data_IF_356025792422
#
_entry.id   IF_356025792422
#
_cell.length_a   1.000
_cell.length_b   1.000
_cell.length_c   1.000
_cell.angle_alpha   90.00
_cell.angle_beta   90.00
_cell.angle_gamma   90.00
#
_symmetry.space_group_name_H-M   'P 1'
#
loop_
_entity.id
_entity.type
_entity.pdbx_description
1 polymer ?
#
# COMPACT_ATOMS: atom_id res chain seq x y z
N UNK A 1 17.74 6.96 23.48
CA UNK A 1 18.95 7.35 22.70
C UNK A 1 19.19 8.68 21.65
N UNK A 2 19.61 9.56 21.80
CA UNK A 2 19.56 10.44 20.86
C UNK A 2 20.26 9.94 19.67
N UNK A 3 19.89 9.99 18.23
CA UNK A 3 20.77 9.35 17.10
C UNK A 3 21.24 10.45 16.69
N UNK A 4 22.70 10.42 16.24
CA UNK A 4 23.37 11.26 15.58
C UNK A 4 22.82 11.63 14.15
N UNK A 5 22.67 13.67 14.39
CA UNK A 5 22.67 13.94 13.17
C UNK A 5 20.84 13.78 13.26
N UNK A 6 20.13 13.80 14.28
CA UNK A 6 18.41 14.08 14.53
C UNK A 6 18.26 14.73 15.88
N UNK A 7 17.04 15.47 15.58
CA UNK A 7 16.45 15.62 17.11
C UNK A 7 15.47 14.85 17.66
N UNK A 8 15.50 13.60 17.15
CA UNK A 8 14.26 12.93 17.53
C UNK A 8 15.27 11.83 18.61
N UNK A 9 14.63 11.48 19.72
CA UNK A 9 14.54 10.78 20.63
C UNK A 9 14.00 9.33 20.63
N UNK A 10 14.71 7.84 19.60
CA UNK A 10 14.29 6.73 19.97
C UNK A 10 14.58 6.07 20.88
N UNK A 11 13.20 5.73 21.27
CA UNK A 11 13.88 4.28 22.37
C UNK A 11 14.16 2.94 21.60
N UNK A 12 15.45 2.92 22.68
CA UNK A 12 16.27 1.41 22.01
C UNK A 12 16.14 0.16 22.08
N UNK A 13 14.74 0.32 23.24
CA UNK A 13 14.24 -1.07 23.61
C UNK A 13 12.89 -1.81 22.22
N UNK A 14 13.44 -3.02 22.27
CA UNK A 14 12.70 -3.72 21.08
C UNK A 14 11.93 -4.22 21.61
N UNK A 15 11.28 -4.26 23.10
CA UNK A 15 10.00 -4.47 23.75
C UNK A 15 9.22 -3.44 23.86
N UNK A 16 9.96 -2.26 23.53
CA UNK A 16 8.76 -0.95 24.23
C UNK A 16 7.49 -1.16 23.59
N UNK A 17 6.34 -0.63 24.86
CA UNK A 17 5.00 -0.51 23.95
C UNK A 17 4.83 0.16 23.17
N UNK A 18 5.20 1.60 23.64
CA UNK A 18 4.94 2.72 22.70
C UNK A 18 5.59 2.54 21.33
N UNK A 19 6.86 1.71 21.21
CA UNK A 19 7.12 1.40 19.32
C UNK A 19 6.56 0.41 19.17
N UNK A 20 5.51 -0.73 19.96
CA UNK A 20 4.83 -1.56 19.35
C UNK A 20 3.21 -0.83 18.68
N UNK A 21 2.83 -0.13 19.60
CA UNK A 21 1.71 0.49 19.41
C UNK A 21 1.89 1.81 18.56
N UNK A 22 2.94 2.29 18.24
CA UNK A 22 3.03 3.11 16.92
C UNK A 22 3.11 2.12 15.84
N UNK A 23 3.59 1.14 15.70
CA UNK A 23 3.83 0.45 14.52
C UNK A 23 2.73 -0.19 14.36
N UNK A 24 1.83 -0.46 15.18
CA UNK A 24 0.86 -0.98 14.85
C UNK A 24 -0.44 0.01 14.45
N UNK A 25 -0.40 1.16 15.02
CA UNK A 25 -1.13 2.36 14.23
C UNK A 25 -0.47 2.56 13.08
N UNK A 26 0.62 2.48 12.15
CA UNK A 26 1.02 2.61 11.23
C UNK A 26 0.31 1.34 10.41
N UNK A 27 0.38 0.03 10.99
CA UNK A 27 -0.10 -1.01 10.01
C UNK A 27 -1.33 -1.09 9.25
N UNK A 28 -2.14 -0.45 10.39
CA UNK A 28 -3.76 -0.68 10.30
C UNK A 28 -4.49 0.87 9.77
N UNK A 29 -2.85 2.09 9.45
CA UNK A 29 -3.36 3.09 8.94
C UNK A 29 -3.59 3.01 7.35
N UNK A 30 -4.65 4.26 6.40
CA UNK A 30 -4.69 4.22 5.35
C UNK A 30 -3.46 4.10 4.36
N UNK A 31 -2.44 4.71 5.00
CA UNK A 31 -1.36 4.09 3.86
C UNK A 31 -1.04 2.72 3.68
N UNK A 32 -1.10 1.88 4.94
CA UNK A 32 -0.67 0.46 4.87
C UNK A 32 -1.69 0.01 4.92
N UNK A 33 -2.21 -1.06 5.77
CA UNK A 33 -3.34 -2.20 5.60
C UNK A 33 -5.01 -1.70 5.50
N UNK A 34 -4.97 0.04 5.98
CA UNK A 34 -6.56 0.51 5.77
C UNK A 34 -7.51 -0.30 7.02
N UNK A 35 -6.70 -0.71 8.09
CA UNK A 35 -7.95 -1.41 9.02
C UNK A 35 -8.84 -0.74 9.60
N UNK A 36 -9.69 -0.47 9.29
CA UNK A 36 -10.81 0.48 9.95
C UNK A 36 -11.20 -0.15 11.32
N UNK A 37 -11.54 0.78 12.61
CA UNK A 37 -12.09 0.56 13.59
C UNK A 37 -10.95 0.57 14.78
N UNK A 38 -9.59 0.59 14.15
CA UNK A 38 -8.61 0.38 15.17
C UNK A 38 -8.21 1.51 15.70
N UNK A 39 -8.58 2.41 16.77
CA UNK A 39 -7.89 3.69 17.15
C UNK A 39 -7.19 3.51 18.31
N UNK A 40 -6.32 4.33 18.65
CA UNK A 40 -5.08 4.51 19.55
C UNK A 40 -5.27 3.77 21.11
N UNK A 41 -6.65 4.13 21.77
CA UNK A 41 -7.38 3.46 22.91
C UNK A 41 -7.45 2.00 22.42
N UNK A 42 -7.89 1.54 21.90
CA UNK A 42 -8.23 -0.09 21.70
C UNK A 42 -6.76 -0.76 21.53
N UNK A 43 -6.05 -0.43 20.55
CA UNK A 43 -4.53 -1.02 20.16
C UNK A 43 -3.78 -0.74 21.57
N UNK A 44 -3.97 0.48 22.58
CA UNK A 44 -3.11 0.45 23.54
C UNK A 44 -3.87 -0.91 24.58
N UNK A 45 -4.99 -0.96 24.73
CA UNK A 45 -5.59 -1.89 25.60
C UNK A 45 -5.15 -3.16 24.89
N UNK A 46 -5.31 -3.50 23.72
CA UNK A 46 -4.53 -4.73 22.81
C UNK A 46 -3.60 -5.55 23.08
N UNK A 47 -2.80 -5.00 23.42
CA UNK A 47 -1.11 -4.01 23.81
C UNK A 47 -1.08 -4.75 25.58
N UNK A 48 -2.09 -3.91 26.28
CA UNK A 48 -1.93 -4.30 27.84
C UNK A 48 -2.44 -5.28 28.14
N UNK A 49 -3.07 -5.81 27.87
CA UNK A 49 -4.13 -6.88 28.07
C UNK A 49 -3.57 -8.06 27.40
N UNK A 50 -2.33 -8.38 26.63
CA UNK A 50 -1.64 -9.27 26.19
C UNK A 50 -2.74 -9.77 24.83
N UNK A 51 -3.40 -9.45 24.02
CA UNK A 51 -4.17 -10.14 23.37
C UNK A 51 -2.92 -9.77 22.03
N UNK A 52 -2.25 -8.87 21.92
CA UNK A 52 -1.22 -8.34 20.75
C UNK A 52 0.26 -8.04 21.31
N UNK A 53 1.31 -8.78 20.18
CA UNK A 53 2.50 -8.11 20.88
C UNK A 53 3.34 -8.19 19.63
N UNK A 54 2.87 -8.54 18.51
CA UNK A 54 3.34 -8.23 17.29
C UNK A 54 2.41 -7.51 16.21
N UNK A 55 2.72 -6.72 14.94
CA UNK A 55 1.57 -6.51 14.37
C UNK A 55 0.72 -8.12 13.17
N UNK A 56 1.02 -9.16 13.32
CA UNK A 56 1.01 -10.20 13.03
C UNK A 56 -0.49 -10.80 13.77
N UNK A 57 -0.35 -10.54 14.56
CA UNK A 57 -1.51 -11.05 15.98
C UNK A 57 -2.85 -10.36 15.16
N UNK A 58 -2.78 -9.07 14.89
CA UNK A 58 -4.05 -8.60 14.38
C UNK A 58 -4.74 -9.96 13.98
N UNK A 59 -4.14 -10.53 12.89
CA UNK A 59 -5.08 -11.87 12.29
C UNK A 59 -5.29 -12.72 12.67
N UNK A 60 -4.88 -13.10 14.12
CA UNK A 60 -5.62 -13.96 15.26
C UNK A 60 -6.45 -13.41 16.01
N UNK A 61 -6.67 -12.19 15.98
CA UNK A 61 -8.00 -11.66 17.10
C UNK A 61 -9.34 -12.57 17.01
N UNK A 62 -9.52 -12.81 15.93
CA UNK A 62 -10.91 -13.56 15.03
C UNK A 62 -11.18 -14.61 16.39
N UNK A 63 -10.08 -15.44 16.79
CA UNK A 63 -10.18 -16.53 17.65
C UNK A 63 -10.58 -16.19 19.36
N UNK A 64 -10.70 -15.23 19.43
CA UNK A 64 -10.71 -14.34 20.43
C UNK A 64 -11.96 -13.46 20.67
N UNK A 65 -12.59 -13.72 19.65
CA UNK A 65 -13.84 -12.67 19.64
C UNK A 65 -15.09 -12.80 20.66
N UNK A 66 -15.21 -13.42 21.80
CA UNK A 66 -15.80 -13.99 23.04
C UNK A 66 -15.31 -12.87 24.16
N UNK A 67 -13.77 -13.14 24.19
CA UNK A 67 -13.21 -12.58 25.36
C UNK A 67 -13.32 -10.94 24.57
N UNK A 68 -13.06 -10.71 23.63
CA UNK A 68 -12.79 -8.88 22.94
C UNK A 68 -13.81 -8.35 23.34
N UNK A 69 -15.39 -9.08 23.14
CA UNK A 69 -16.95 -8.32 23.06
C UNK A 69 -16.84 -8.59 25.01
N UNK A 70 -16.41 -9.54 25.46
CA UNK A 70 -16.37 -9.47 27.12
C UNK A 70 -16.05 -8.14 28.24
N UNK A 71 -14.57 -8.31 27.15
CA UNK A 71 -13.26 -7.14 28.09
C UNK A 71 -14.28 -6.13 27.51
N UNK A 72 -15.04 -5.85 26.06
CA UNK A 72 -15.29 -4.56 25.68
C UNK A 72 -13.76 -3.95 25.25
N UNK A 73 -12.64 -4.53 24.81
CA UNK A 73 -11.49 -3.75 24.36
C UNK A 73 -12.09 -2.94 23.02
N UNK A 74 -12.51 -3.39 22.11
CA UNK A 74 -12.52 -2.98 21.06
C UNK A 74 -14.26 -2.14 20.70
N UNK A 75 -15.02 -2.54 22.13
CA UNK A 75 -16.68 -1.96 22.03
C UNK A 75 -17.42 -3.26 22.35
N UNK A 76 -18.19 -2.95 21.97
CA UNK A 76 -19.89 -4.36 21.86
C UNK A 76 -19.74 -4.77 21.06
N UNK A 77 -20.16 -5.96 20.79
CA UNK A 77 -19.93 -7.17 19.46
C UNK A 77 -20.49 -6.52 18.28
N UNK A 78 -21.15 -5.50 18.08
CA UNK A 78 -21.20 -5.00 16.76
C UNK A 78 -20.11 -4.08 16.01
N UNK A 79 -19.03 -3.65 16.96
CA UNK A 79 -18.02 -2.57 16.95
C UNK A 79 -16.99 -4.04 16.05
N UNK A 80 -16.94 -4.84 17.20
CA UNK A 80 -15.91 -5.74 17.72
C UNK A 80 -16.07 -6.60 16.12
N UNK A 81 -17.02 -7.13 15.68
CA UNK A 81 -17.16 -7.70 14.42
C UNK A 81 -16.76 -6.92 13.20
N UNK A 82 -17.30 -5.41 13.34
CA UNK A 82 -17.03 -4.81 12.14
C UNK A 82 -15.61 -4.64 12.01
N UNK A 83 -14.77 -4.64 13.17
CA UNK A 83 -13.20 -4.37 13.06
C UNK A 83 -12.90 -6.24 12.30
N UNK A 84 -12.90 -6.93 13.24
CA UNK A 84 -12.78 -8.43 12.78
C UNK A 84 -12.67 -8.36 11.06
N UNK A 85 -13.44 -8.27 10.52
CA UNK A 85 -14.19 -8.42 9.29
C UNK A 85 -13.54 -7.07 8.34
N UNK A 86 -13.27 -6.35 9.15
CA UNK A 86 -11.21 -5.36 8.10
C UNK A 86 -10.66 -5.76 8.36
N UNK A 87 -10.22 -6.63 9.39
CA UNK A 87 -9.01 -7.04 9.59
C UNK A 87 -8.88 -8.69 8.52
N UNK A 88 -10.01 -9.29 8.68
CA UNK A 88 -9.81 -10.03 7.30
C UNK A 88 -10.02 -10.10 5.83
N UNK A 89 -10.85 -8.38 5.77
CA UNK A 89 -10.51 -7.61 4.26
C UNK A 89 -9.54 -7.60 4.13
N UNK A 90 -8.76 -7.09 4.98
CA UNK A 90 -7.24 -6.69 4.75
C UNK A 90 -5.99 -7.40 3.96
N UNK A 91 -6.66 -9.05 4.47
CA UNK A 91 -5.71 -10.10 4.04
C UNK A 91 -5.44 -9.68 1.98
N UNK A 92 -7.01 -9.28 1.22
CA UNK A 92 -7.05 -9.46 0.05
C UNK A 92 -6.10 -8.06 -0.50
N UNK A 93 -5.96 -6.98 0.25
CA UNK A 93 -4.93 -6.05 0.45
C UNK A 93 -3.78 -6.64 -0.46
N UNK A 94 -3.44 -5.22 -1.50
CA UNK A 94 -1.75 -5.85 -2.58
C UNK A 94 -0.83 -5.47 -1.73
N UNK A 95 0.29 -6.29 -2.36
CA UNK A 95 1.31 -6.57 -1.32
C UNK A 95 2.33 -5.20 -0.76
N UNK A 96 1.95 -4.22 -1.62
CA UNK A 96 2.50 -2.91 -1.22
C UNK A 96 2.63 -2.09 -0.13
N UNK A 97 1.38 -2.43 0.25
CA UNK A 97 0.26 -2.31 1.30
C UNK A 97 0.46 -3.05 2.66
N UNK A 98 1.20 -4.06 2.18
CA UNK A 98 2.05 -4.72 3.58
C UNK A 98 2.89 -4.79 3.54
N UNK A 99 4.34 -4.30 3.02
CA UNK A 99 5.38 -3.78 2.91
C UNK A 99 5.63 -2.75 3.29
N UNK A 100 4.75 -1.41 3.01
CA UNK A 100 4.42 0.14 3.55
C UNK A 100 4.59 -0.26 5.17
N UNK A 101 3.33 -1.53 5.65
CA UNK A 101 3.06 -1.64 6.88
C UNK A 101 3.88 -2.26 8.01
N UNK A 102 4.65 -2.85 7.30
CA UNK A 102 6.46 -3.61 7.77
C UNK A 102 7.14 -2.81 9.01
N UNK A 103 6.88 -1.20 8.09
CA UNK A 103 7.42 0.15 8.56
C UNK A 103 9.06 -0.05 8.86
N UNK A 104 9.64 -0.59 7.31
CA UNK A 104 10.92 -0.65 7.18
C UNK A 104 11.38 1.27 6.55
N UNK A 105 12.96 1.40 7.38
CA UNK A 105 12.84 2.82 7.44
C UNK A 105 13.25 2.90 5.90
N UNK A 106 12.91 4.31 5.62
CA UNK A 106 13.22 4.72 4.33
C UNK A 106 11.99 3.84 3.35
N UNK A 107 10.94 3.17 3.65
CA UNK A 107 9.88 2.43 2.57
C UNK A 107 8.65 3.19 3.11
N UNK A 108 8.48 4.20 2.58
CA UNK A 108 7.06 4.16 2.28
C UNK A 108 6.26 3.95 0.82
N UNK A 109 4.35 4.88 0.70
CA UNK A 109 3.92 4.09 -0.17
C UNK A 109 4.77 3.92 -1.62
N UNK A 110 5.39 5.03 -1.87
CA UNK A 110 6.10 5.00 -3.30
C UNK A 110 6.97 3.83 -3.25
N UNK A 111 7.56 3.75 -2.41
CA UNK A 111 9.20 2.80 -2.19
C UNK A 111 8.29 1.81 -2.48
N UNK A 112 7.85 1.04 -1.68
CA UNK A 112 7.02 0.14 -1.44
C UNK A 112 6.27 -0.67 -3.19
N UNK A 113 5.34 0.55 -3.50
CA UNK A 113 5.21 0.31 -5.11
C UNK A 113 6.18 0.07 -5.70
N UNK A 114 7.20 0.49 -6.14
CA UNK A 114 8.44 0.68 -7.00
C UNK A 114 8.91 -0.98 -7.02
N UNK A 115 9.25 -1.16 -5.73
CA UNK A 115 9.42 -2.37 -4.90
C UNK A 115 8.63 -3.27 -5.53
N UNK A 116 7.13 -3.70 -5.46
CA UNK A 116 6.69 -4.77 -5.77
C UNK A 116 6.07 -4.58 -7.23
N UNK A 117 6.23 -3.41 -8.08
CA UNK A 117 6.51 -3.98 -9.30
C UNK A 117 7.15 -4.58 -9.99
N UNK A 118 8.89 -4.12 -9.58
CA UNK A 118 9.67 -5.00 -10.09
C UNK A 118 10.16 -6.02 -9.55
N UNK A 119 9.91 -6.44 -8.32
CA UNK A 119 10.16 -7.73 -7.82
C UNK A 119 8.72 -9.56 -7.96
N UNK A 120 7.48 -8.15 -8.14
CA UNK A 120 6.55 -9.00 -8.08
C UNK A 120 5.83 -10.07 -6.94
N UNK A 121 6.45 -10.11 -6.03
CA UNK A 121 6.08 -10.31 -4.51
C UNK A 121 7.30 -9.84 -3.95
N UNK A 122 6.76 -10.22 -2.13
CA UNK A 122 7.69 -9.98 -0.99
C UNK A 122 8.50 -11.42 -0.88
N UNK A 123 8.19 -11.61 -0.89
CA UNK A 123 8.98 -13.64 -0.94
C UNK A 123 10.14 -12.99 -2.29
N UNK A 124 9.91 -12.88 -3.41
CA UNK A 124 11.05 -12.16 -4.27
C UNK A 124 11.76 -11.26 -3.75
N UNK A 125 11.66 -9.98 -3.01
CA UNK A 125 12.21 -8.97 -2.62
C UNK A 125 12.90 -9.48 -1.16
N UNK A 126 12.26 -10.79 -0.50
CA UNK A 126 13.13 -10.67 0.23
C UNK A 126 14.74 -12.10 0.64
N UNK A 127 14.56 -12.17 -1.12
CA UNK A 127 15.31 -12.82 -1.14
C UNK A 127 16.70 -12.16 -2.13
N UNK A 128 16.33 -11.02 -2.56
CA UNK A 128 17.22 -10.00 -2.96
C UNK A 128 18.30 -9.44 -2.57
N UNK A 129 19.25 -9.52 -3.67
CA UNK A 129 20.35 -8.89 -2.28
C UNK A 129 20.30 -7.40 -2.53
N UNK A 130 21.02 -6.41 -2.03
CA UNK A 130 21.26 -4.75 -1.99
C UNK A 130 21.57 -4.37 -3.66
N UNK A 131 22.32 -5.37 -4.19
CA UNK A 131 22.33 -4.21 -5.96
C UNK A 131 21.13 -4.71 -6.49
N UNK A 132 20.10 -5.74 -6.44
CA UNK A 132 19.17 -6.22 -6.88
C UNK A 132 18.40 -4.71 -6.92
N UNK A 133 18.31 -4.77 -5.35
CA UNK A 133 17.27 -3.66 -4.63
C UNK A 133 17.92 -2.42 -5.33
N UNK A 134 18.98 -1.79 -5.53
CA UNK A 134 19.67 -0.47 -5.77
C UNK A 134 19.02 -0.31 -7.35
N UNK A 135 18.71 -1.20 -8.40
CA UNK A 135 18.33 -1.25 -9.26
C UNK A 135 16.75 -0.79 -9.68
N UNK A 136 16.22 -0.49 -8.67
CA UNK A 136 14.57 0.24 -8.47
C UNK A 136 14.94 1.27 -8.32
N UNK A 137 13.76 2.37 -9.18
CA UNK A 137 13.53 3.55 -8.89
C UNK A 137 13.87 3.86 -7.56
N UNK A 138 14.94 5.55 -7.54
CA UNK A 138 14.28 6.25 -6.21
C UNK A 138 15.01 5.36 -5.07
N UNK A 139 16.04 4.26 -5.71
CA UNK A 139 15.94 3.20 -3.91
C UNK A 139 17.55 3.88 -3.33
N UNK A 140 18.01 4.00 -2.83
CA UNK A 140 19.34 4.44 -2.10
C UNK A 140 19.72 3.26 -1.02
N UNK A 141 21.23 3.56 -1.19
CA UNK A 141 21.74 2.34 -0.16
C UNK A 141 21.09 1.96 0.86
N UNK A 142 21.60 3.29 1.64
CA UNK A 142 20.24 3.07 3.26
C UNK A 142 19.19 2.52 2.91
N UNK A 143 18.25 2.85 1.95
CA UNK A 143 16.74 1.69 1.86
C UNK A 143 17.36 0.47 1.61
N UNK A 144 18.19 0.04 0.67
CA UNK A 144 18.37 -0.93 0.29
C UNK A 144 19.13 -2.50 1.14
N UNK A 145 19.91 -0.83 2.13
CA UNK A 145 20.56 -1.94 3.51
C UNK A 145 19.37 -2.28 4.85
N UNK A 146 18.15 -1.55 4.53
CA UNK A 146 17.34 -1.49 5.61
C UNK A 146 16.46 -2.62 5.32
N UNK A 147 16.31 -2.51 3.74
CA UNK A 147 15.41 -3.47 3.38
C UNK A 147 16.51 -5.43 3.70
N UNK A 148 17.13 -5.49 3.14
CA UNK A 148 18.21 -6.57 3.73
C UNK A 148 18.20 -6.82 4.91
N UNK A 149 18.57 -6.25 5.94
CA UNK A 149 18.75 -6.24 7.27
C UNK A 149 17.24 -7.03 8.04
N UNK A 150 16.20 -6.13 7.36
CA UNK A 150 14.67 -6.04 7.99
C UNK A 150 14.41 -7.64 7.93
N UNK A 151 14.50 -8.20 6.48
CA UNK A 151 14.23 -9.65 5.63
C UNK A 151 15.19 -10.64 6.18
N UNK A 152 16.44 -10.33 6.87
CA UNK A 152 17.25 -11.27 7.80
C UNK A 152 17.06 -11.09 8.98
N UNK A 153 16.48 -10.55 9.23
CA UNK A 153 16.33 -10.45 10.98
C UNK A 153 15.01 -11.71 11.46
N UNK A 154 15.84 -12.18 12.35
CA UNK A 154 14.83 -13.35 12.73
C UNK A 154 13.43 -13.18 13.42
N UNK A 155 13.08 -12.36 14.01
CA UNK A 155 11.99 -11.75 14.19
C UNK A 155 10.76 -10.88 12.76
N UNK A 156 11.44 -10.42 12.45
CA UNK A 156 10.93 -10.09 10.94
C UNK A 156 10.25 -11.48 10.61
N UNK A 157 11.13 -12.09 10.31
CA UNK A 157 10.73 -13.54 9.69
C UNK A 157 9.40 -14.25 9.90
N UNK A 158 9.65 -14.43 11.77
CA UNK A 158 9.02 -15.01 12.61
C UNK A 158 7.22 -14.34 12.10
N UNK A 159 7.41 -12.60 12.09
CA UNK A 159 6.20 -11.75 11.73
C UNK A 159 5.74 -12.48 10.25
N UNK A 160 6.56 -12.66 9.49
CA UNK A 160 6.25 -12.82 7.91
C UNK A 160 5.73 -13.90 7.64
N UNK A 161 6.07 -14.81 8.17
CA UNK A 161 5.31 -16.77 8.93
C UNK A 161 4.42 -16.64 8.97
N UNK A 162 4.05 -15.51 10.46
CA UNK A 162 2.82 -15.30 10.93
C UNK A 162 1.73 -14.96 9.92
N UNK A 163 2.09 -13.81 8.83
CA UNK A 163 1.25 -13.39 8.07
C UNK A 163 1.05 -14.56 6.85
N UNK A 164 1.87 -15.15 6.45
CA UNK A 164 1.39 -15.87 5.52
C UNK A 164 0.44 -16.83 5.94
N UNK A 165 0.38 -17.43 6.96
CA UNK A 165 0.28 -18.49 8.11
C UNK A 165 -1.76 -18.16 8.13
N UNK A 166 -1.71 -16.76 8.73
CA UNK A 166 -2.80 -15.94 8.17
C UNK A 166 -3.76 -15.77 7.16
N UNK A 167 -2.84 -15.45 5.75
CA UNK A 167 -3.33 -16.14 4.20
C UNK A 167 -3.32 -14.59 3.80
N UNK A 168 -2.39 -13.73 4.20
CA UNK A 168 -2.15 -12.39 4.41
C UNK A 168 -1.55 -12.81 2.70
N UNK A 169 -2.02 -11.63 1.65
CA UNK A 169 -1.62 -11.73 0.02
C UNK A 169 -0.04 -11.20 0.21
N UNK A 170 1.19 -11.65 -0.16
CA UNK A 170 2.33 -11.24 -0.07
C UNK A 170 2.84 -10.89 -1.93
N UNK A 171 2.14 -11.83 -2.91
CA UNK A 171 1.86 -11.18 -4.49
C UNK A 171 1.36 -10.01 -4.83
N UNK A 172 2.05 -9.38 -6.25
CA UNK A 172 1.40 -8.41 -6.64
C UNK A 172 0.59 -9.81 -7.91
N UNK A 173 -0.80 -9.40 -7.86
CA UNK A 173 -1.65 -9.97 -8.98
C UNK A 173 -1.20 -9.67 -9.87
N UNK A 174 -0.89 -10.05 -11.21
CA UNK A 174 -0.03 -10.07 -12.53
C UNK A 174 -1.57 -8.77 -12.57
N UNK A 175 -1.58 -7.70 -12.76
CA UNK A 175 -2.39 -6.51 -13.65
C UNK A 175 -2.13 -6.76 -14.75
N UNK A 176 -1.45 -7.61 -15.04
CA UNK A 176 -1.44 -8.01 -16.59
C UNK A 176 -0.91 -6.78 -17.46
N UNK A 177 0.34 -6.48 -16.97
CA UNK A 177 0.99 -5.41 -17.94
C UNK A 177 1.28 -6.39 -19.04
N UNK A 178 0.31 -5.89 -20.38
CA UNK A 178 0.15 -6.34 -21.39
C UNK A 178 1.73 -5.96 -22.28
N UNK A 179 1.61 -4.90 -22.32
CA UNK A 179 3.00 -4.10 -22.48
C UNK A 179 3.36 -3.05 -21.70
N UNK A 180 3.90 -2.30 -22.63
CA UNK A 180 5.03 -1.06 -21.56
C UNK A 180 4.90 0.26 -22.58
N UNK A 181 3.47 0.28 -23.42
CA UNK A 181 3.31 1.12 -24.40
C UNK A 181 2.95 2.78 -23.19
N UNK A 182 2.38 2.45 -22.58
CA UNK A 182 2.08 3.86 -21.62
C UNK A 182 3.60 4.07 -20.88
N UNK A 183 4.93 3.13 -20.85
CA UNK A 183 5.45 3.63 -20.32
C UNK A 183 6.25 5.36 -19.75
N UNK A 184 5.75 5.37 -18.31
CA UNK A 184 6.29 7.09 -18.60
C UNK A 184 5.06 7.87 -18.37
N UNK A 185 4.05 7.81 -19.17
CA UNK A 185 3.02 8.66 -19.44
C UNK A 185 2.19 9.20 -18.23
N UNK A 186 1.53 9.98 -18.00
CA UNK A 186 0.55 10.16 -17.13
C UNK A 186 -1.24 10.85 -17.58
N UNK A 187 -1.71 9.87 -17.58
CA UNK A 187 -3.35 10.47 -17.78
C UNK A 187 -3.95 10.70 -16.94
N UNK A 188 -4.65 11.07 -17.39
CA UNK A 188 -6.39 11.90 -16.54
C UNK A 188 -7.50 11.60 -17.07
N UNK A 189 -8.53 10.89 -16.40
CA UNK A 189 -10.00 10.55 -16.68
C UNK A 189 -10.71 11.80 -16.48
N UNK A 190 -11.75 11.94 -17.07
CA UNK A 190 -12.87 13.23 -17.13
C UNK A 190 -14.14 12.59 -18.15
N UNK A 191 -14.79 13.09 -17.45
CA UNK A 191 -16.62 12.65 -17.88
C UNK A 191 -16.94 10.89 -17.71
N UNK A 192 -17.78 10.76 -18.36
CA UNK A 192 -18.49 9.67 -18.86
C UNK A 192 -17.76 9.21 -19.83
N UNK A 193 -17.33 8.35 -19.79
CA UNK A 193 -16.94 7.44 -21.12
C UNK A 193 -17.82 5.85 -21.71
N UNK A 194 -18.26 5.97 -22.81
CA UNK A 194 -19.08 5.65 -23.69
C UNK A 194 -19.18 3.63 -23.23
N UNK A 195 -18.30 2.98 -22.92
CA UNK A 195 -18.20 1.69 -22.89
C UNK A 195 -17.53 0.95 -22.10
N UNK A 196 -16.58 1.77 -21.20
CA UNK A 196 -15.60 2.07 -20.10
C UNK A 196 -15.98 2.32 -18.76
N UNK A 197 -16.37 1.98 -17.77
CA UNK A 197 -16.05 2.70 -16.11
C UNK A 197 -14.97 3.56 -16.19
N UNK A 198 -15.00 3.96 -15.64
CA UNK A 198 -13.42 4.97 -14.90
C UNK A 198 -12.66 4.23 -14.20
N UNK A 199 -13.26 3.30 -13.69
CA UNK A 199 -11.92 1.93 -13.00
C UNK A 199 -11.37 1.14 -14.36
N UNK A 200 -12.13 0.73 -15.27
CA UNK A 200 -11.53 -0.44 -16.01
C UNK A 200 -10.85 0.59 -17.05
N UNK A 201 -11.20 1.92 -17.36
CA UNK A 201 -10.23 3.09 -18.21
C UNK A 201 -8.82 2.84 -17.70
N UNK A 202 -8.41 2.92 -15.95
CA UNK A 202 -7.44 3.15 -15.17
C UNK A 202 -6.70 2.18 -15.29
N UNK A 203 -7.75 0.58 -15.19
CA UNK A 203 -6.77 -0.51 -14.91
C UNK A 203 -6.27 -1.12 -16.45
N UNK A 204 -7.30 -0.15 -17.70
CA UNK A 204 -6.27 -0.59 -18.80
C UNK A 204 -5.45 0.20 -18.80
N UNK A 205 -5.50 1.25 -18.49
CA UNK A 205 -3.63 2.30 -18.82
C UNK A 205 -2.76 1.94 -18.16
N UNK A 206 -3.60 1.56 -16.86
CA UNK A 206 -2.32 0.67 -15.45
C UNK A 206 -1.96 -0.38 -16.28
N UNK A 207 -2.59 -1.57 -16.93
CA UNK A 207 -1.80 -2.65 -17.56
C UNK A 207 -1.19 -2.47 -18.79
N UNK A 208 -1.06 -1.54 -19.40
CA UNK A 208 0.39 -0.68 -20.66
C UNK A 208 1.00 0.23 -19.91
N UNK A 209 1.74 0.23 -18.76
CA UNK A 209 2.36 0.66 -17.87
C UNK A 209 2.40 2.14 -17.49
N UNK A 210 1.55 2.89 -18.29
CA UNK A 210 1.02 4.16 -18.02
C UNK A 210 0.71 4.35 -16.60
N UNK A 211 0.32 5.98 -16.34
CA UNK A 211 -0.18 6.24 -14.53
C UNK A 211 -1.10 7.28 -14.81
N UNK A 212 -2.15 6.88 -13.63
CA UNK A 212 -3.21 7.94 -13.77
C UNK A 212 -3.73 8.56 -12.51
N UNK A 213 -3.97 9.86 -12.99
CA UNK A 213 -3.65 10.57 -12.06
C UNK A 213 -5.27 11.66 -11.80
N UNK A 214 -5.62 12.09 -10.88
CA UNK A 214 -6.81 12.79 -10.03
C UNK A 214 -6.78 14.20 -10.73
N UNK A 215 -5.77 14.73 -11.13
CA UNK A 215 -6.51 16.35 -11.87
C UNK A 215 -5.10 16.14 -12.94
N UNK A 216 -5.36 17.56 -13.55
CA UNK A 216 -4.65 17.65 -14.64
C UNK A 216 -3.27 18.80 -14.29
N UNK A 217 -2.16 18.97 -14.89
CA UNK A 217 -1.31 19.45 -14.74
C UNK A 217 -0.16 19.74 -15.87
N UNK A 218 0.95 20.13 -15.81
CA UNK A 218 1.90 20.39 -17.04
C UNK A 218 2.54 18.83 -17.13
N UNK A 219 2.49 17.81 -15.79
CA UNK A 219 2.71 16.53 -15.89
C UNK A 219 2.33 15.32 -16.69
N UNK A 220 0.87 15.90 -16.96
CA UNK A 220 0.16 15.23 -17.66
C UNK A 220 0.54 15.25 -19.34
N UNK A 221 0.03 13.89 -19.65
CA UNK A 221 0.51 13.89 -20.99
C UNK A 221 -0.87 13.44 -21.88
N UNK A 222 -1.77 12.85 -21.26
CA UNK A 222 -3.03 12.54 -22.16
C UNK A 222 -4.02 12.95 -21.14
N UNK A 223 -4.88 13.41 -21.70
CA UNK A 223 -6.36 13.98 -20.76
C UNK A 223 -7.36 13.05 -21.75
N UNK A 224 -8.06 11.87 -20.82
CA UNK A 224 -9.36 11.03 -21.62
C UNK A 224 -10.70 11.50 -20.94
N UNK A 225 -11.08 11.86 -22.28
CA UNK A 225 -12.43 12.68 -21.67
C UNK A 225 -13.64 12.24 -22.76
N UNK A 226 -14.95 11.74 -21.77
CA UNK A 226 -15.95 11.68 -21.72
C UNK A 226 -17.11 12.40 -22.19
N UNK A 227 -18.27 11.88 -22.30
CA UNK A 227 -19.25 13.23 -22.35
C UNK A 227 -19.41 13.84 -20.25
N UNK A 228 -19.80 15.03 -20.67
CA UNK A 228 -19.47 15.97 -19.48
C UNK A 228 -18.31 16.00 -18.71
N UNK A 229 -17.18 16.18 -19.91
CA UNK A 229 -15.88 16.23 -19.00
C UNK A 229 -15.56 17.39 -18.50
N UNK A 230 -16.14 18.79 -18.32
CA UNK A 230 -15.77 19.59 -17.24
C UNK A 230 -14.73 20.28 -17.34
N UNK A 231 -14.15 21.37 -16.20
CA UNK A 231 -13.21 22.02 -15.71
C UNK A 231 -11.70 21.27 -16.13
N UNK A 232 -11.65 20.19 -15.97
CA UNK A 232 -10.67 19.03 -16.88
C UNK A 232 -10.55 19.28 -17.95
N UNK A 233 -11.29 19.23 -18.74
CA UNK A 233 -11.03 19.45 -20.18
C UNK A 233 -10.60 20.88 -21.03
N UNK A 234 -11.35 21.94 -20.04
CA UNK A 234 -10.77 23.49 -20.46
C UNK A 234 -9.03 23.49 -19.77
N UNK A 235 -8.53 23.03 -18.52
CA UNK A 235 -7.10 23.01 -18.29
C UNK A 235 -6.43 22.26 -18.67
N UNK A 236 -6.66 20.92 -19.45
CA UNK A 236 -5.94 20.81 -20.56
C UNK A 236 -5.33 21.33 -21.86
N UNK A 237 -6.70 21.79 -22.17
CA UNK A 237 -6.50 22.65 -23.49
C UNK A 237 -6.17 24.21 -23.17
N UNK A 238 -5.89 24.44 -21.87
CA UNK A 238 -5.40 25.73 -21.77
C UNK A 238 -3.91 25.54 -21.47
N UNK A 239 -3.50 23.96 -20.95
CA UNK A 239 -1.98 23.88 -21.11
C UNK A 239 -1.19 22.68 -22.20
N UNK A 240 -2.16 22.74 -23.39
CA UNK A 240 -1.89 22.11 -24.85
C UNK A 240 -1.92 20.58 -24.80
N UNK A 241 -2.54 19.74 -23.54
CA UNK A 241 -2.20 18.57 -23.31
C UNK A 241 -3.24 17.84 -24.68
N UNK A 242 -2.47 16.62 -24.97
CA UNK A 242 -3.36 16.18 -25.56
C UNK A 242 -5.05 15.50 -25.24
N UNK A 243 -5.64 15.89 -25.87
CA UNK A 243 -6.94 15.39 -25.59
C UNK A 243 -7.40 13.89 -26.83
N UNK A 244 -7.98 13.04 -25.94
CA UNK A 244 -8.50 11.68 -25.73
C UNK A 244 -9.55 11.25 -25.95
N UNK A 245 -10.59 10.39 -27.41
CA UNK A 245 -11.53 10.26 -26.44
C UNK A 245 -11.41 8.70 -25.92
N UNK A 246 -12.62 7.97 -25.88
CA UNK A 246 -12.63 6.47 -25.61
C UNK A 246 -11.55 5.53 -26.59
N UNK A 247 -12.15 6.14 -27.92
CA UNK A 247 -11.79 5.49 -29.39
C UNK A 247 -10.69 5.88 -29.34
N UNK A 248 -10.06 6.68 -29.32
CA UNK A 248 -8.56 7.78 -29.37
C UNK A 248 -7.78 7.00 -28.43
N UNK A 249 -8.29 7.21 -26.88
CA UNK A 249 -7.39 5.60 -26.05
C UNK A 249 -7.45 3.98 -26.38
N UNK A 250 -8.21 3.86 -26.99
CA UNK A 250 -8.14 2.52 -27.72
C UNK A 250 -7.14 2.15 -29.17
N UNK A 251 -6.98 3.49 -30.01
CA UNK A 251 -6.60 3.26 -31.06
C UNK A 251 -4.57 3.46 -30.52
N UNK A 252 -4.77 3.94 -29.09
CA UNK A 252 -3.15 4.04 -28.86
C UNK A 252 -2.61 2.73 -28.81
N UNK A 253 -3.08 1.89 -28.31
CA UNK A 253 -2.99 0.52 -27.59
C UNK A 253 -3.22 -0.44 -28.56
N UNK A 254 -3.65 0.08 -30.09
CA UNK A 254 -3.58 -0.95 -31.50
C UNK A 254 -2.41 -0.14 -32.08
N UNK A 255 -1.66 0.97 -31.93
CA UNK A 255 -0.12 0.98 -32.64
C UNK A 255 0.85 0.61 -32.01
#
# INVERSE_FOLDING_TARGET
MREPDTSDIKCQNPSCPAQLESHILNFVGRSAMDIKGLGEAAIHRLIEDGFIATIADLYSLGEKREELIEEGIIGKEKNTDKVLAAIEASKENEPQRLLTGLGIPGIGRTAARELMLHFGSIDALAKASEEEILEVRDMGEISAKAIVQYFNDPASQKILAAFRAAGVNFTLEDTGLVDEKFAGKTFVITGTLPSLSRKDAAALIESHGGRVAGSVSKKTDYLVAGEAAGSKLQKATDLGITILDEAGLQALLED
#
